data_IF_348988543143
#
_entry.id   IF_348988543143
#
_cell.length_a   1.000
_cell.length_b   1.000
_cell.length_c   1.000
_cell.angle_alpha   90.00
_cell.angle_beta   90.00
_cell.angle_gamma   90.00
#
_symmetry.space_group_name_H-M   'P 1'
#
loop_
_entity.id
_entity.type
_entity.pdbx_description
1 polymer ?
#
# COMPACT_ATOMS: atom_id res chain seq x y z
N UNK A 1 -30.17 -30.44 4.33
CA UNK A 1 -29.31 -30.73 3.00
C UNK A 1 -28.55 -29.11 2.69
N UNK A 2 -27.89 -28.47 3.48
CA UNK A 2 -27.05 -27.46 2.78
C UNK A 2 -25.69 -28.01 1.97
N UNK A 3 -25.85 -27.59 1.02
CA UNK A 3 -25.04 -27.85 -0.11
C UNK A 3 -23.55 -26.63 0.23
N UNK A 4 -22.58 -26.95 0.31
CA UNK A 4 -21.51 -26.58 0.57
C UNK A 4 -20.96 -26.13 -0.62
N UNK A 5 -20.81 -25.14 -1.04
CA UNK A 5 -20.06 -24.60 -2.47
C UNK A 5 -18.28 -25.14 -2.52
N UNK A 6 -17.74 -25.96 -3.17
CA UNK A 6 -16.66 -26.63 -3.23
C UNK A 6 -16.10 -25.75 -4.51
N UNK A 7 -14.87 -24.98 -4.20
CA UNK A 7 -13.82 -24.82 -4.50
C UNK A 7 -12.93 -25.49 -5.69
N UNK A 8 -12.12 -25.19 -6.43
CA UNK A 8 -11.69 -26.26 -7.49
C UNK A 8 -10.17 -26.67 -7.23
N UNK A 9 -9.49 -25.73 -5.80
CA UNK A 9 -8.71 -26.39 -5.23
C UNK A 9 -9.33 -26.96 -4.23
N UNK A 10 -8.81 -28.48 -3.81
CA UNK A 10 -9.69 -29.66 -3.49
C UNK A 10 -9.45 -29.44 -1.72
N UNK A 11 -10.01 -30.20 -0.95
CA UNK A 11 -10.23 -30.04 0.57
C UNK A 11 -8.93 -30.15 0.95
N UNK A 12 -7.76 -29.38 1.51
CA UNK A 12 -6.69 -29.62 1.45
C UNK A 12 -6.87 -28.87 3.01
N UNK A 13 -6.71 -29.74 4.43
CA UNK A 13 -6.76 -29.83 5.56
C UNK A 13 -5.76 -28.57 6.23
N UNK A 14 -6.01 -27.41 6.03
CA UNK A 14 -5.24 -26.49 6.48
C UNK A 14 -4.54 -26.41 7.91
N UNK A 15 -5.34 -27.17 8.77
CA UNK A 15 -5.22 -27.17 10.15
C UNK A 15 -4.20 -28.04 10.63
N UNK A 16 -3.14 -29.18 9.78
CA UNK A 16 -2.25 -29.66 10.02
C UNK A 16 -1.28 -29.01 9.95
N UNK A 17 -1.31 -28.38 8.49
CA UNK A 17 -0.39 -27.68 7.98
C UNK A 17 -0.08 -26.16 8.74
N UNK A 18 -0.92 -25.82 9.54
CA UNK A 18 -0.43 -24.74 10.69
C UNK A 18 0.00 -25.05 11.67
N UNK A 19 -0.12 -26.34 11.91
CA UNK A 19 0.75 -26.91 13.20
C UNK A 19 1.77 -27.48 12.66
N UNK A 20 2.17 -27.84 11.62
CA UNK A 20 3.39 -28.19 11.17
C UNK A 20 4.75 -26.83 11.19
N UNK A 21 3.60 -25.61 10.40
CA UNK A 21 4.63 -24.58 10.14
C UNK A 21 4.58 -23.86 11.43
N UNK A 22 3.95 -23.71 12.88
CA UNK A 22 4.27 -23.59 13.93
C UNK A 22 5.02 -23.10 14.97
N UNK A 23 6.19 -23.74 14.52
CA UNK A 23 7.54 -24.41 15.35
C UNK A 23 8.84 -23.62 14.65
N UNK A 24 8.66 -23.22 12.92
CA UNK A 24 10.01 -22.95 11.94
C UNK A 24 9.63 -21.49 11.84
N UNK A 25 10.81 -21.11 11.48
CA UNK A 25 11.24 -19.72 11.01
C UNK A 25 10.80 -19.55 9.70
N UNK A 26 10.46 -18.29 9.21
CA UNK A 26 9.46 -17.97 7.86
C UNK A 26 10.55 -18.44 6.77
N UNK A 27 11.85 -18.01 6.67
CA UNK A 27 12.59 -18.65 5.53
C UNK A 27 13.13 -20.01 5.02
N UNK A 28 12.38 -21.02 6.17
CA UNK A 28 12.45 -22.23 6.49
C UNK A 28 11.57 -23.29 5.66
N UNK A 29 10.03 -21.91 4.99
CA UNK A 29 9.34 -22.48 4.47
C UNK A 29 9.52 -22.67 3.12
N UNK A 30 9.96 -24.07 2.86
CA UNK A 30 9.98 -24.91 1.04
C UNK A 30 8.59 -24.93 1.07
N UNK A 31 8.19 -24.04 -0.34
CA UNK A 31 7.86 -24.30 -0.95
C UNK A 31 5.91 -24.39 -0.61
N UNK A 32 5.60 -22.95 -0.11
CA UNK A 32 4.18 -23.49 -0.15
C UNK A 32 3.48 -22.43 -1.11
N UNK A 33 3.33 -23.07 -1.91
CA UNK A 33 3.17 -22.93 -3.08
C UNK A 33 1.77 -21.58 -4.13
N UNK A 34 1.39 -21.25 -3.05
CA UNK A 34 0.61 -19.79 -3.34
C UNK A 34 0.62 -18.93 -2.16
N UNK A 35 0.70 -17.72 -2.60
CA UNK A 35 0.47 -16.25 -1.77
C UNK A 35 -0.92 -16.71 -0.78
N UNK A 36 -1.92 -17.18 -1.27
CA UNK A 36 -3.34 -17.48 -0.64
C UNK A 36 -3.23 -18.54 0.65
N UNK A 37 -2.25 -19.38 0.56
CA UNK A 37 -2.18 -20.45 1.84
C UNK A 37 -1.32 -20.12 2.88
N UNK A 38 -0.95 -19.31 2.56
CA UNK A 38 0.41 -18.41 3.29
C UNK A 38 -0.87 -17.43 3.98
N UNK A 39 -1.44 -16.80 3.57
CA UNK A 39 -2.48 -15.81 4.23
C UNK A 39 -3.72 -16.44 5.01
N UNK A 40 -4.10 -17.70 4.75
CA UNK A 40 -4.76 -18.40 5.28
C UNK A 40 -4.10 -19.08 6.68
N UNK A 41 -2.92 -19.60 6.43
CA UNK A 41 -2.06 -19.70 7.62
C UNK A 41 -2.13 -18.90 8.33
N UNK A 42 -1.64 -17.89 8.68
CA UNK A 42 -1.47 -16.08 9.06
C UNK A 42 -2.62 -16.11 9.80
N UNK A 43 -3.57 -15.68 9.24
CA UNK A 43 -5.08 -16.03 9.49
C UNK A 43 -5.38 -16.69 10.72
N UNK A 44 -5.03 -17.79 10.52
CA UNK A 44 -5.47 -19.16 11.99
C UNK A 44 -4.15 -19.31 12.93
N UNK A 45 -2.87 -18.21 12.53
CA UNK A 45 -2.24 -18.43 13.90
C UNK A 45 -2.36 -17.45 14.92
N UNK A 46 -3.38 -16.11 13.69
CA UNK A 46 -3.69 -15.15 15.10
C UNK A 46 -5.31 -15.16 15.42
N UNK A 47 -6.03 -16.97 15.32
CA UNK A 47 -7.31 -16.79 15.32
C UNK A 47 -8.37 -16.62 14.54
N UNK A 48 -8.05 -15.99 13.35
CA UNK A 48 -8.96 -15.19 12.38
C UNK A 48 -9.40 -16.30 11.10
N UNK A 49 -10.49 -16.36 11.00
CA UNK A 49 -11.30 -17.57 9.91
C UNK A 49 -11.67 -16.34 8.96
N UNK A 50 -11.42 -14.98 9.01
CA UNK A 50 -11.59 -13.74 8.09
C UNK A 50 -10.95 -12.30 8.56
N UNK A 51 -10.42 -11.83 7.62
CA UNK A 51 -10.69 -9.73 8.09
C UNK A 51 -11.65 -9.95 8.77
N UNK A 52 -11.84 -9.67 9.70
CA UNK A 52 -12.66 -8.94 10.52
C UNK A 52 -12.86 -7.48 10.68
N UNK A 53 -14.13 -6.97 11.21
CA UNK A 53 -13.15 -5.52 11.72
C UNK A 53 -12.52 -5.60 13.38
N UNK A 54 -12.11 -6.64 13.80
CA UNK A 54 -11.35 -6.45 14.29
C UNK A 54 -9.53 -6.25 14.17
N UNK A 55 -9.26 -7.18 13.00
CA UNK A 55 -8.52 -7.44 12.12
C UNK A 55 -8.13 -6.11 11.32
N UNK A 56 -9.27 -5.52 10.71
CA UNK A 56 -8.97 -4.06 10.32
C UNK A 56 -8.76 -3.02 11.27
N UNK A 57 -9.49 -3.23 12.44
CA UNK A 57 -8.87 -2.37 13.51
C UNK A 57 -7.32 -1.69 13.77
N UNK A 58 -6.57 -2.56 13.25
CA UNK A 58 -5.08 -2.30 14.21
C UNK A 58 -3.77 -2.50 13.00
N UNK A 59 -4.03 -3.31 11.51
CA UNK A 59 -3.31 -3.74 10.86
C UNK A 59 -3.50 -3.45 9.35
N UNK A 60 -4.71 -2.78 8.74
CA UNK A 60 -4.90 -2.73 7.55
C UNK A 60 -4.19 -0.93 6.81
N UNK A 61 -3.43 -0.69 6.02
CA UNK A 61 -3.74 0.88 5.66
C UNK A 61 -3.82 0.32 4.14
N UNK A 62 -3.67 1.82 3.63
CA UNK A 62 -3.72 2.21 1.85
C UNK A 62 -2.85 2.19 1.24
N UNK A 63 -2.14 1.15 0.00
CA UNK A 63 -1.11 1.96 -0.51
C UNK A 63 -1.23 2.96 -1.70
N UNK A 64 -0.03 3.73 -2.24
CA UNK A 64 -0.30 3.75 -4.17
C UNK A 64 0.58 2.77 -4.22
N UNK A 65 -0.07 2.10 -5.52
CA UNK A 65 0.72 1.01 -6.26
C UNK A 65 0.98 1.33 -7.65
N UNK A 66 1.79 0.91 -8.14
CA UNK A 66 2.37 1.44 -9.88
C UNK A 66 2.15 0.13 -10.71
N UNK A 67 2.17 0.81 -11.91
CA UNK A 67 1.75 -0.46 -12.95
C UNK A 67 3.07 -1.65 -13.15
N UNK A 68 4.25 -1.27 -12.85
CA UNK A 68 5.07 -2.28 -12.21
C UNK A 68 4.88 -3.43 -11.14
N UNK A 69 4.24 -2.94 -9.94
CA UNK A 69 3.74 -3.41 -8.68
C UNK A 69 2.18 -4.65 -8.81
N UNK A 70 1.50 -4.06 -10.19
CA UNK A 70 0.12 -4.65 -10.66
C UNK A 70 0.85 -5.49 -11.29
N UNK A 71 1.92 -6.09 -12.05
CA UNK A 71 2.50 -6.44 -13.05
C UNK A 71 1.82 -8.52 -12.65
N UNK A 72 0.93 -9.28 -13.26
CA UNK A 72 0.97 -10.55 -13.03
C UNK A 72 -0.22 -10.44 -11.77
N UNK A 73 -0.81 -9.50 -11.26
CA UNK A 73 -1.90 -9.35 -9.70
C UNK A 73 -3.18 -9.17 -10.20
N UNK A 74 -4.38 -9.45 -9.72
CA UNK A 74 -5.61 -9.17 -9.90
C UNK A 74 -5.63 -8.18 -8.92
N UNK A 75 -6.22 -7.23 -8.88
CA UNK A 75 -6.55 -5.66 -8.49
C UNK A 75 -8.28 -5.23 -8.49
N UNK A 76 -9.23 -6.00 -8.73
CA UNK A 76 -10.38 -6.04 -8.94
C UNK A 76 -11.41 -4.56 -8.24
N UNK A 77 -10.56 -4.87 -7.05
CA UNK A 77 -11.35 -3.70 -5.90
C UNK A 77 -10.46 -2.77 -5.60
N UNK A 78 -8.65 -2.04 -6.66
CA UNK A 78 -8.31 -1.18 -6.27
C UNK A 78 -9.23 -0.04 -6.68
N UNK A 79 -8.50 0.89 -6.00
CA UNK A 79 -9.04 2.62 -6.36
C UNK A 79 -8.32 3.13 -7.55
N UNK A 80 -8.64 4.04 -8.83
CA UNK A 80 -7.69 4.83 -9.07
C UNK A 80 -7.25 5.97 -8.29
N UNK A 81 -6.33 6.38 -8.32
CA UNK A 81 -5.47 7.73 -7.52
C UNK A 81 -5.83 8.76 -8.51
N UNK A 82 -6.32 9.91 -7.80
CA UNK A 82 -6.71 10.97 -8.21
C UNK A 82 -6.23 11.85 -7.41
N UNK A 83 -5.28 12.97 -8.33
CA UNK A 83 -4.92 14.35 -8.24
C UNK A 83 -5.99 15.36 -7.23
N UNK A 84 -5.96 15.34 -6.26
CA UNK A 84 -6.69 16.56 -5.34
C UNK A 84 -6.69 18.35 -6.19
N UNK A 85 -5.97 18.05 -7.02
CA UNK A 85 -5.89 19.51 -7.59
C UNK A 85 -6.60 19.51 -9.04
N UNK A 86 -5.97 18.35 -10.01
CA UNK A 86 -6.74 18.56 -11.26
C UNK A 86 -8.65 17.36 -11.38
N UNK A 87 -8.56 16.64 -10.10
CA UNK A 87 -9.80 16.13 -9.88
C UNK A 87 -9.46 15.04 -11.27
N UNK A 88 -7.99 14.65 -11.70
CA UNK A 88 -8.03 13.24 -12.70
C UNK A 88 -7.55 12.28 -12.64
N UNK A 89 -7.71 10.98 -12.64
CA UNK A 89 -6.75 10.33 -12.26
C UNK A 89 -5.63 10.38 -13.12
N UNK A 90 -4.45 9.66 -12.04
CA UNK A 90 -3.17 9.82 -12.69
C UNK A 90 -2.59 8.69 -13.16
N UNK A 91 -2.61 8.56 -14.17
CA UNK A 91 -1.97 7.61 -15.33
C UNK A 91 -1.16 6.43 -14.58
N UNK A 92 -1.69 4.87 -14.47
CA UNK A 92 -0.47 3.76 -14.31
C UNK A 92 -0.82 4.03 -12.69
N UNK A 93 -1.15 5.02 -11.94
CA UNK A 93 -1.47 4.59 -10.44
C UNK A 93 -2.81 4.32 -9.30
N UNK A 94 -2.51 3.47 -8.92
CA UNK A 94 -4.11 2.72 -7.88
C UNK A 94 -3.87 3.06 -7.00
N UNK A 95 -4.57 3.11 -5.55
CA UNK A 95 -4.92 3.37 -4.60
C UNK A 95 -5.47 1.27 -3.82
N UNK A 96 -4.33 0.67 -3.32
CA UNK A 96 -5.25 -1.14 -3.10
C UNK A 96 -4.76 -0.44 -1.51
N UNK A 97 -6.14 -1.76 -0.80
CA UNK A 97 -5.92 -2.31 0.52
C UNK A 97 -4.61 -2.87 0.62
N UNK A 98 -3.54 -2.52 1.93
CA UNK A 98 -2.40 -2.84 2.05
C UNK A 98 -2.48 -3.38 3.55
N UNK A 99 -2.03 -5.16 4.05
CA UNK A 99 -1.80 -5.01 5.23
C UNK A 99 -0.57 -4.30 5.88
N UNK A 100 -0.02 -3.66 7.04
CA UNK A 100 0.70 -3.78 7.86
C UNK A 100 0.74 -3.80 9.12
N UNK A 101 1.85 -4.80 9.36
CA UNK A 101 2.61 -4.95 10.46
C UNK A 101 4.12 -5.24 10.88
N UNK A 102 4.46 -4.06 10.32
CA UNK A 102 6.04 -3.43 10.31
C UNK A 102 6.48 -3.87 9.01
N UNK A 103 6.13 -4.51 7.87
CA UNK A 103 6.39 -5.21 7.02
C UNK A 103 4.87 -4.54 6.12
N UNK A 104 5.25 -4.56 4.76
CA UNK A 104 3.99 -4.15 3.65
C UNK A 104 3.81 -5.38 2.64
N UNK A 105 2.45 -5.56 2.74
CA UNK A 105 1.91 -6.72 2.14
C UNK A 105 0.56 -6.28 1.35
N UNK A 106 0.39 -6.44 0.13
CA UNK A 106 -0.60 -5.86 -0.85
C UNK A 106 -2.41 -6.75 -0.93
N UNK A 107 -3.03 -6.60 -0.13
CA UNK A 107 -4.44 -7.51 -0.09
C UNK A 107 -4.82 -7.42 -1.79
N UNK A 108 -4.45 -8.94 -2.35
CA UNK A 108 -5.28 -9.72 -3.42
C UNK A 108 -6.54 -9.89 -3.18
N UNK A 109 -7.04 -9.94 -4.51
CA UNK A 109 -8.51 -10.46 -4.56
C UNK A 109 -9.24 -11.89 -3.64
N UNK A 110 -8.33 -12.83 -3.54
CA UNK A 110 -8.69 -13.70 -2.20
C UNK A 110 -8.74 -13.20 -1.02
N UNK A 111 -7.70 -12.60 -0.82
CA UNK A 111 -7.98 -11.43 0.84
C UNK A 111 -9.52 -10.76 0.55
N UNK A 112 -9.28 -9.64 -0.30
CA UNK A 112 -10.55 -9.08 -0.20
C UNK A 112 -11.91 -9.48 -0.30
N UNK A 113 -11.80 -10.80 -0.87
CA UNK A 113 -13.01 -11.82 -0.90
C UNK A 113 -13.61 -11.54 0.56
N UNK A 114 -12.82 -11.88 1.63
CA UNK A 114 -13.13 -12.05 3.45
C UNK A 114 -13.23 -10.46 3.80
N UNK A 115 -12.99 -8.93 2.90
CA UNK A 115 -12.97 -8.39 3.79
C UNK A 115 -14.58 -8.03 3.68
N UNK A 116 -15.33 -7.94 4.42
CA UNK A 116 -16.72 -7.93 4.68
C UNK A 116 -17.23 -6.60 4.27
N UNK A 117 -16.42 -5.09 4.44
CA UNK A 117 -16.90 -3.87 3.89
C UNK A 117 -15.55 -2.95 3.40
N UNK A 118 -15.55 -3.35 2.50
CA UNK A 118 -14.12 -2.79 2.20
C UNK A 118 -13.92 -1.33 1.50
N UNK A 119 -15.23 -0.59 1.37
CA UNK A 119 -15.46 0.68 1.98
C UNK A 119 -14.91 1.67 3.49
N UNK A 120 -15.20 0.82 4.10
CA UNK A 120 -15.04 1.22 5.93
C UNK A 120 -13.13 0.22 5.75
N UNK A 121 -12.48 -0.69 5.02
CA UNK A 121 -11.21 -1.02 4.87
C UNK A 121 -10.24 0.10 3.95
N UNK A 122 -11.05 0.47 2.92
CA UNK A 122 -10.23 1.82 2.91
C UNK A 122 -10.48 3.16 3.69
N UNK A 123 -11.05 3.20 4.66
CA UNK A 123 -11.51 5.06 5.18
C UNK A 123 -10.78 4.49 6.45
N UNK A 124 -10.61 3.21 6.92
CA UNK A 124 -9.67 3.15 8.22
C UNK A 124 -8.31 2.67 7.89
N UNK A 125 -7.62 2.36 6.62
CA UNK A 125 -6.71 2.33 5.82
C UNK A 125 -6.16 3.12 5.72
N UNK A 126 -6.49 4.33 5.54
CA UNK A 126 -6.67 5.78 5.26
C UNK A 126 -6.08 6.41 6.24
N UNK A 127 -7.08 6.37 7.77
CA UNK A 127 -6.81 7.00 8.91
C UNK A 127 -5.41 6.67 9.68
N UNK A 128 -5.07 5.11 9.31
CA UNK A 128 -3.68 4.57 9.94
C UNK A 128 -2.55 4.90 8.96
N UNK A 129 -2.83 5.02 8.01
CA UNK A 129 -1.85 5.19 7.27
C UNK A 129 -1.02 6.13 7.55
N UNK A 130 -1.14 7.59 8.44
CA UNK A 130 -0.95 8.78 8.89
C UNK A 130 0.31 8.00 10.21
N UNK A 131 -0.08 7.09 10.81
CA UNK A 131 0.31 6.76 12.09
C UNK A 131 1.17 5.73 11.54
N UNK A 132 1.04 5.02 10.62
CA UNK A 132 2.36 3.81 10.03
C UNK A 132 3.40 4.96 9.21
N UNK A 133 3.29 6.25 8.79
CA UNK A 133 4.19 6.88 8.41
C UNK A 133 4.94 7.87 9.32
N UNK A 134 4.66 8.24 10.82
CA UNK A 134 4.89 8.76 11.73
C UNK A 134 6.50 8.01 11.85
N UNK A 135 7.82 8.99 12.01
CA UNK A 135 8.72 8.73 12.31
C UNK A 135 9.86 8.04 11.03
N UNK A 136 8.88 7.45 9.79
CA UNK A 136 9.54 7.12 9.23
C UNK A 136 10.01 7.87 7.91
N UNK A 137 9.25 9.09 7.51
CA UNK A 137 9.42 9.78 6.51
C UNK A 137 10.59 10.69 7.17
N UNK A 138 11.73 10.61 6.38
CA UNK A 138 12.85 11.42 5.76
C UNK A 138 13.00 12.64 4.95
N UNK A 139 13.33 13.67 5.37
CA UNK A 139 13.19 14.64 3.99
C UNK A 139 14.82 15.20 3.93
N UNK A 140 14.98 15.29 2.68
CA UNK A 140 16.68 15.87 2.24
C UNK A 140 16.29 17.12 0.77
N UNK A 141 17.01 17.58 1.02
CA UNK A 141 16.30 18.94 -0.35
C UNK A 141 17.77 19.19 -0.78
N UNK A 142 17.93 19.19 -2.22
CA UNK A 142 18.42 19.45 -3.22
C UNK A 142 18.15 20.68 -4.16
N UNK A 143 18.67 21.84 -3.72
CA UNK A 143 18.01 23.67 -4.69
C UNK A 143 16.36 23.41 -4.17
N UNK A 144 15.84 23.29 -5.67
CA UNK A 144 13.89 23.58 -5.16
C UNK A 144 13.51 22.28 -5.19
N UNK A 145 14.07 20.99 -5.44
CA UNK A 145 13.77 19.90 -4.99
C UNK A 145 13.41 19.01 -3.18
N UNK A 146 12.41 18.72 -3.08
CA UNK A 146 12.82 18.20 -1.74
C UNK A 146 12.42 16.56 -1.89
N UNK A 147 13.05 15.53 -1.63
CA UNK A 147 13.19 14.55 -1.59
C UNK A 147 12.59 13.73 0.01
N UNK A 148 11.58 12.96 -0.52
CA UNK A 148 11.01 12.52 0.83
C UNK A 148 11.00 10.80 0.45
N UNK A 149 12.02 10.53 1.68
CA UNK A 149 12.55 9.08 1.49
C UNK A 149 12.27 8.60 3.37
N UNK A 150 12.03 7.06 3.09
CA UNK A 150 12.01 6.63 4.38
C UNK A 150 12.62 4.88 4.28
N UNK A 151 11.93 3.97 5.32
CA UNK A 151 12.27 2.60 5.45
C UNK A 151 11.32 1.78 4.81
N UNK A 152 9.90 2.80 5.32
CA UNK A 152 9.02 1.90 4.86
C UNK A 152 8.33 2.17 3.54
N UNK A 153 7.70 1.16 2.90
CA UNK A 153 7.58 0.91 1.20
C UNK A 153 5.95 1.82 1.47
N UNK A 154 5.24 2.63 2.21
CA UNK A 154 4.24 3.15 2.28
C UNK A 154 4.62 4.91 1.98
N UNK A 155 5.94 5.26 1.74
CA UNK A 155 6.54 6.53 1.71
C UNK A 155 5.32 7.26 0.61
N UNK A 156 5.23 6.11 -0.75
CA UNK A 156 4.89 7.00 -1.95
C UNK A 156 3.22 7.14 -1.39
N UNK A 157 2.48 6.91 -0.44
CA UNK A 157 1.23 7.07 -0.02
C UNK A 157 0.92 8.06 1.07
N UNK A 158 2.26 8.46 1.67
CA UNK A 158 2.31 10.09 2.30
C UNK A 158 0.88 11.00 1.74
N UNK A 159 0.70 11.05 0.56
CA UNK A 159 0.01 12.05 -0.13
C UNK A 159 -1.35 11.78 -0.02
N UNK A 160 -1.95 10.83 0.56
CA UNK A 160 -3.37 9.85 1.23
C UNK A 160 -3.40 10.11 3.01
N UNK A 161 -2.12 10.36 3.34
CA UNK A 161 -2.39 10.80 5.15
C UNK A 161 -2.44 11.82 5.06
N UNK A 162 -3.24 12.41 5.85
CA UNK A 162 -3.66 13.92 6.46
C UNK A 162 -2.48 14.58 7.63
N UNK A 163 -2.14 14.96 7.26
CA UNK A 163 -0.72 15.92 8.14
C UNK A 163 0.73 15.30 7.96
N UNK A 164 0.41 14.16 7.66
CA UNK A 164 2.05 13.59 7.00
C UNK A 164 2.45 14.57 5.95
N UNK A 165 2.08 15.56 5.17
CA UNK A 165 2.88 16.30 4.15
C UNK A 165 3.05 17.45 4.82
N UNK A 166 2.58 18.29 6.27
CA UNK A 166 2.98 19.07 6.60
C UNK A 166 4.89 19.96 6.26
N UNK A 167 5.31 18.94 6.83
CA UNK A 167 6.89 19.27 6.41
C UNK A 167 7.15 20.38 4.99
N UNK A 168 6.86 19.18 4.24
CA UNK A 168 6.54 19.65 2.78
C UNK A 168 5.62 21.21 2.30
N UNK A 169 4.57 20.93 3.12
CA UNK A 169 3.90 22.24 3.40
C UNK A 169 4.53 23.52 4.25
N UNK A 170 5.19 23.52 4.98
CA UNK A 170 5.93 24.77 5.45
C UNK A 170 7.08 24.48 4.57
N UNK A 171 7.43 24.20 3.55
CA UNK A 171 8.75 24.59 2.68
C UNK A 171 8.46 24.86 1.44
N UNK A 172 7.05 24.58 0.85
CA UNK A 172 7.13 25.16 -0.06
C UNK A 172 5.55 25.11 -0.16
N UNK A 173 4.73 25.52 0.93
CA UNK A 173 3.19 25.66 0.67
C UNK A 173 2.52 24.60 0.25
N UNK A 174 1.42 25.14 0.46
CA UNK A 174 -0.07 24.31 0.24
C UNK A 174 -0.11 23.03 -1.45
N UNK A 175 0.64 23.70 -2.42
CA UNK A 175 0.64 23.50 -3.59
C UNK A 175 2.20 23.05 -4.24
N UNK A 176 1.80 21.90 -5.13
CA UNK A 176 3.39 21.37 -5.30
C UNK A 176 3.21 20.48 -6.13
N UNK A 177 4.23 19.84 -6.73
CA UNK A 177 4.48 19.07 -7.52
C UNK A 177 4.84 17.80 -7.61
N UNK A 178 4.36 16.41 -7.81
CA UNK A 178 5.08 15.19 -7.08
C UNK A 178 5.27 14.01 -8.30
N UNK A 179 6.30 13.49 -8.10
CA UNK A 179 7.12 12.60 -8.91
C UNK A 179 7.56 11.00 -7.77
N UNK A 180 7.12 10.42 -8.51
CA UNK A 180 7.09 9.25 -7.19
C UNK A 180 8.47 8.34 -8.15
N UNK A 181 9.28 8.08 -7.71
CA UNK A 181 10.37 7.17 -8.14
C UNK A 181 10.65 5.70 -7.95
N UNK A 182 10.22 5.62 -6.67
CA UNK A 182 10.44 4.41 -6.02
C UNK A 182 9.08 4.32 -5.21
N UNK A 183 8.39 3.32 -4.32
CA UNK A 183 7.56 2.86 -3.01
C UNK A 183 7.94 3.65 -1.83
N UNK A 184 9.42 3.41 -1.37
CA UNK A 184 9.73 4.21 -0.43
C UNK A 184 10.56 5.49 -0.82
N UNK A 185 10.09 6.20 -1.91
CA UNK A 185 10.87 7.07 -2.09
C UNK A 185 10.16 8.55 -3.15
N UNK A 186 9.86 9.73 -2.83
CA UNK A 186 9.51 10.51 -3.49
C UNK A 186 10.15 12.22 -3.58
N UNK A 187 9.87 12.52 -5.06
CA UNK A 187 10.55 13.51 -5.01
C UNK A 187 9.20 14.56 -5.35
N UNK A 188 9.73 16.04 -4.56
CA UNK A 188 8.68 16.79 -4.63
C UNK A 188 9.06 18.53 -5.03
N UNK A 189 8.29 19.34 -5.47
CA UNK A 189 9.15 20.86 -5.76
C UNK A 189 7.67 21.53 -5.73
N UNK A 190 8.50 22.96 -5.75
CA UNK A 190 7.20 23.54 -6.05
C UNK A 190 6.24 23.92 -7.57
N UNK A 191 5.39 24.22 -7.47
CA UNK A 191 4.35 24.18 -9.06
C UNK A 191 5.50 25.01 -10.32
N UNK A 192 5.48 24.68 -11.42
CA UNK A 192 6.91 25.14 -12.33
C UNK A 192 8.33 24.56 -12.36
N UNK A 193 8.67 23.19 -11.49
CA UNK A 193 9.92 22.92 -11.43
C UNK A 193 9.67 21.49 -11.98
N UNK A 194 8.65 21.82 -12.86
CA UNK A 194 8.54 20.04 -13.52
C UNK A 194 9.90 19.47 -13.97
N UNK A 195 10.50 20.28 -14.92
CA UNK A 195 11.81 20.00 -15.75
C UNK A 195 12.98 19.30 -14.70
N UNK A 196 12.66 20.05 -13.18
CA UNK A 196 13.91 19.77 -12.48
C UNK A 196 13.27 18.20 -11.21
N UNK A 197 12.04 18.14 -11.46
CA UNK A 197 11.66 16.59 -10.58
C UNK A 197 11.86 15.92 -12.20
N UNK A 198 11.64 16.02 -13.48
CA UNK A 198 12.37 15.21 -14.29
C UNK A 198 13.29 14.52 -14.61
N UNK A 199 14.41 15.17 -14.14
CA UNK A 199 15.96 15.46 -13.93
C UNK A 199 16.11 14.46 -12.08
N UNK A 200 15.68 15.03 -11.43
CA UNK A 200 16.11 13.85 -10.15
C UNK A 200 15.27 12.73 -10.44
N UNK A 201 14.19 12.33 -10.29
CA UNK A 201 13.53 10.83 -10.64
C UNK A 201 14.43 9.95 -12.01
N UNK A 202 14.46 8.79 -11.70
CA UNK A 202 15.17 8.18 -12.37
C UNK A 202 14.45 7.92 -13.44
N UNK A 203 14.84 7.02 -15.13
CA UNK A 203 14.32 7.08 -15.64
C UNK A 203 13.14 5.91 -15.66
N UNK A 204 13.32 4.82 -14.76
CA UNK A 204 12.40 3.62 -14.08
C UNK A 204 11.78 4.23 -13.34
N UNK A 205 11.21 5.17 -12.97
CA UNK A 205 10.39 6.42 -12.16
C UNK A 205 8.98 5.31 -12.20
N UNK A 206 8.09 4.89 -10.67
CA UNK A 206 7.05 4.89 -10.91
C UNK A 206 5.80 5.51 -11.37
N UNK A 207 5.98 6.77 -11.80
CA UNK A 207 4.87 8.24 -12.23
C UNK A 207 5.75 8.99 -12.37
N UNK A 208 5.27 9.69 -13.63
CA UNK A 208 5.58 11.20 -13.93
C UNK A 208 5.12 12.23 -12.69
N UNK A 209 5.74 13.30 -12.89
CA UNK A 209 5.12 14.75 -12.33
C UNK A 209 4.10 15.18 -12.86
N UNK A 210 3.00 15.20 -11.64
CA UNK A 210 1.99 15.43 -11.25
C UNK A 210 1.12 16.70 -10.11
N UNK A 211 0.55 17.36 -10.33
CA UNK A 211 0.10 18.37 -9.41
C UNK A 211 -0.62 17.93 -8.07
N UNK A 212 -0.04 18.32 -7.08
CA UNK A 212 -1.16 17.48 -5.88
C UNK A 212 -1.16 19.30 -4.42
N UNK A 213 -2.33 19.07 -3.46
CA UNK A 213 -2.41 19.78 -2.62
C UNK A 213 -1.96 18.89 -1.20
N UNK A 214 -1.11 19.49 -0.83
CA UNK A 214 -0.52 19.08 0.89
C UNK A 214 -1.87 19.37 2.24
N UNK A 215 -2.24 17.95 2.02
CA UNK A 215 -3.06 17.96 3.53
C UNK A 215 -2.73 18.22 4.61
#
# INVERSE_FOLDING_TARGET
>A
MSQVATTAIGDIPLVPIAEELGGHHRDDWELVVDELVTRMVRSLFDGATRLTDATLAAHVVVKVVGNQERAGRSFDYARPFVSNVTGQTVPGLVVALAWFDGDVELLNDAALAEVKDRDVAYRLGTERLASALVGELSFSRDGDVLVVAGSSWLVSSWPLAKGAGRPIANEFGGSVVIGIEAPDRVVVAPPGCEAQIDQALSASRIADPFPWHVM
#
